data_IF_471264112305
#
_entry.id   IF_471264112305
#
_cell.length_a   1.000
_cell.length_b   1.000
_cell.length_c   1.000
_cell.angle_alpha   90.00
_cell.angle_beta   90.00
_cell.angle_gamma   90.00
#
_symmetry.space_group_name_H-M   'P 1'
#
loop_
_entity.id
_entity.type
_entity.pdbx_description
1 polymer ?
#
# COMPACT_ATOMS: atom_id res chain seq x y z
N UNK A 1 -0.67 31.14 2.58
CA UNK A 1 -0.95 30.39 1.52
C UNK A 1 -0.81 30.04 0.23
N UNK A 2 -1.78 30.93 -0.54
CA UNK A 2 -2.09 30.72 -2.34
C UNK A 2 -0.84 31.23 -2.87
N UNK A 3 -0.22 32.28 -2.77
CA UNK A 3 0.59 32.45 -3.48
C UNK A 3 1.75 31.99 -4.13
N UNK A 4 2.10 31.97 -4.96
CA UNK A 4 3.41 30.71 -6.17
C UNK A 4 4.78 31.03 -5.21
N UNK A 5 5.64 29.90 -5.27
CA UNK A 5 5.26 28.83 -5.97
C UNK A 5 4.93 27.63 -4.82
N UNK A 6 3.68 27.02 -4.95
CA UNK A 6 3.22 25.79 -4.60
C UNK A 6 3.69 24.71 -4.91
N UNK A 7 4.17 24.18 -3.92
CA UNK A 7 4.71 23.24 -3.65
C UNK A 7 4.42 22.27 -2.51
N UNK A 8 4.14 20.90 -1.97
CA UNK A 8 4.39 19.78 -0.91
C UNK A 8 5.34 20.33 0.00
N UNK A 9 5.00 21.10 1.08
CA UNK A 9 5.69 21.31 2.17
C UNK A 9 5.71 20.14 3.84
N UNK A 10 6.27 19.87 4.08
CA UNK A 10 6.60 19.11 5.71
C UNK A 10 4.90 20.36 6.32
N UNK A 11 4.08 19.89 7.11
CA UNK A 11 3.70 20.67 8.31
C UNK A 11 4.14 20.26 9.64
N UNK A 12 3.10 20.93 10.88
CA UNK A 12 4.10 20.93 11.82
C UNK A 12 3.11 19.41 12.33
N UNK A 13 2.75 18.00 12.06
CA UNK A 13 3.15 16.83 12.74
C UNK A 13 3.96 16.11 12.55
N UNK A 14 4.77 16.76 10.89
CA UNK A 14 6.34 16.27 10.60
C UNK A 14 7.35 16.49 11.60
N UNK A 15 7.30 17.29 12.62
CA UNK A 15 8.50 18.10 13.14
C UNK A 15 8.38 17.64 14.88
N UNK A 16 9.42 17.84 15.09
CA UNK A 16 9.65 17.69 16.98
C UNK A 16 8.99 16.15 17.33
N UNK A 17 8.82 16.50 18.79
CA UNK A 17 7.76 15.14 19.21
C UNK A 17 6.22 14.97 19.19
N UNK A 18 5.88 16.14 17.69
CA UNK A 18 4.73 15.74 17.43
C UNK A 18 4.68 15.02 16.91
N UNK A 19 5.63 14.08 16.04
CA UNK A 19 5.24 12.90 15.37
C UNK A 19 5.42 11.62 16.21
N UNK A 20 5.91 12.02 17.16
CA UNK A 20 5.86 10.70 18.47
C UNK A 20 4.20 10.02 18.49
N UNK A 21 3.39 10.99 18.51
CA UNK A 21 1.63 11.05 18.30
C UNK A 21 1.42 10.87 17.30
N UNK A 22 1.57 11.75 15.95
CA UNK A 22 1.13 11.65 14.80
C UNK A 22 1.38 9.79 14.05
N UNK A 23 1.88 9.58 14.59
CA UNK A 23 2.59 8.02 13.90
C UNK A 23 3.00 6.92 14.87
N UNK A 24 2.15 5.17 14.19
CA UNK A 24 2.48 4.74 15.05
C UNK A 24 3.89 3.32 14.27
N UNK A 25 4.19 2.54 15.04
CA UNK A 25 5.40 1.85 14.75
C UNK A 25 4.38 0.17 14.61
N UNK A 26 4.40 -0.43 13.21
CA UNK A 26 3.50 -1.67 13.46
C UNK A 26 5.14 -2.86 13.51
N UNK A 27 4.05 -3.52 14.59
CA UNK A 27 5.20 -5.19 14.97
C UNK A 27 4.61 -5.97 15.18
N UNK A 28 5.76 -7.09 15.42
CA UNK A 28 4.97 -8.65 15.72
C UNK A 28 4.10 -8.63 17.02
N UNK A 29 3.11 -8.96 16.89
CA UNK A 29 2.49 -9.56 18.23
C UNK A 29 3.21 -10.02 19.76
N UNK A 30 4.18 -10.55 19.33
CA UNK A 30 5.24 -11.28 20.47
C UNK A 30 6.05 -10.15 20.90
N UNK A 31 6.35 -9.01 19.69
CA UNK A 31 7.47 -7.96 20.00
C UNK A 31 6.92 -7.35 20.90
N UNK A 32 6.08 -6.32 20.15
CA UNK A 32 4.64 -5.81 21.07
C UNK A 32 3.92 -6.17 22.55
N UNK A 33 4.08 -7.50 22.60
CA UNK A 33 3.99 -7.55 24.23
C UNK A 33 4.53 -7.96 24.90
N UNK A 34 6.22 -8.12 24.05
CA UNK A 34 7.27 -8.14 24.79
C UNK A 34 8.32 -6.97 25.29
N UNK A 35 7.23 -6.13 24.63
CA UNK A 35 7.90 -4.83 25.34
C UNK A 35 8.98 -3.98 24.06
N UNK A 36 9.22 -4.24 22.99
CA UNK A 36 10.59 -3.93 22.27
C UNK A 36 10.50 -2.13 22.24
N UNK A 37 8.87 -1.91 22.25
CA UNK A 37 9.26 -0.36 22.16
C UNK A 37 9.50 0.03 23.51
N UNK A 38 10.23 0.00 24.30
CA UNK A 38 10.49 0.58 25.90
C UNK A 38 12.18 -0.75 25.72
N UNK A 39 12.34 -1.88 25.28
CA UNK A 39 13.44 -2.09 25.16
C UNK A 39 14.44 -1.16 24.15
N UNK A 40 14.28 -0.97 22.45
CA UNK A 40 14.64 -0.17 22.46
C UNK A 40 14.53 1.48 22.30
N UNK A 41 13.81 1.83 22.95
CA UNK A 41 13.75 3.57 23.62
C UNK A 41 12.81 4.04 22.38
N UNK A 42 12.02 3.30 21.75
CA UNK A 42 11.23 3.96 20.58
C UNK A 42 10.48 5.15 21.25
N UNK A 43 10.00 6.06 20.72
CA UNK A 43 9.53 6.94 21.21
C UNK A 43 8.11 7.05 20.57
N UNK A 44 8.06 6.58 19.73
CA UNK A 44 6.35 6.28 19.06
C UNK A 44 5.80 4.92 19.36
N UNK A 45 4.42 4.97 19.37
CA UNK A 45 3.70 4.10 19.98
C UNK A 45 4.10 2.79 19.11
N UNK A 46 3.97 1.17 19.55
CA UNK A 46 3.59 0.00 19.06
C UNK A 46 2.51 -0.31 18.42
N UNK A 47 2.45 -1.23 17.71
CA UNK A 47 0.96 -1.67 17.31
C UNK A 47 1.29 -3.11 16.62
N UNK A 48 0.46 -4.07 17.70
CA UNK A 48 0.64 -5.60 17.10
C UNK A 48 -0.10 -5.70 15.94
N UNK A 49 0.81 -6.03 14.47
CA UNK A 49 0.00 -6.62 13.53
C UNK A 49 -0.76 -7.99 14.32
N UNK A 50 -2.11 -8.51 13.83
CA UNK A 50 -3.05 -9.71 14.45
C UNK A 50 -3.76 -10.06 13.25
N UNK A 51 -4.56 -11.05 12.99
CA UNK A 51 -5.81 -11.58 11.85
C UNK A 51 -5.19 -11.70 10.58
N UNK A 52 -3.63 -11.97 10.78
CA UNK A 52 -3.48 -12.07 8.97
C UNK A 52 -3.74 -13.46 8.63
N UNK A 53 -3.78 -14.60 9.38
CA UNK A 53 -3.37 -15.97 8.86
C UNK A 53 -4.97 -16.30 8.75
N UNK A 54 -6.30 -16.09 8.86
CA UNK A 54 -7.69 -16.15 8.53
C UNK A 54 -8.37 -15.91 7.37
N UNK A 55 -7.02 -14.51 6.77
CA UNK A 55 -7.60 -13.93 5.51
C UNK A 55 -7.70 -14.72 4.65
N UNK A 56 -8.45 -14.44 3.43
CA UNK A 56 -8.82 -15.13 2.30
C UNK A 56 -8.80 -14.58 1.15
N UNK A 57 -9.65 -14.81 0.23
CA UNK A 57 -9.43 -13.78 -1.14
C UNK A 57 -10.58 -13.06 -0.76
N UNK A 58 -11.72 -13.93 -0.59
CA UNK A 58 -12.56 -13.20 0.13
C UNK A 58 -13.00 -11.83 1.06
N UNK A 59 -11.71 -11.42 1.55
CA UNK A 59 -12.02 -10.58 2.48
C UNK A 59 -11.08 -9.27 2.09
N UNK A 60 -10.83 -9.70 0.85
CA UNK A 60 -10.50 -8.39 -0.53
C UNK A 60 -11.36 -7.42 -0.72
N UNK A 61 -11.63 -6.45 -0.32
CA UNK A 61 -12.80 -5.51 -0.71
C UNK A 61 -12.51 -5.15 -1.63
N UNK A 62 -13.82 -5.20 -3.08
CA UNK A 62 -14.10 -4.98 -4.16
C UNK A 62 -13.23 -5.62 -4.92
N UNK A 63 -12.64 -6.62 -4.75
CA UNK A 63 -11.40 -7.14 -5.10
C UNK A 63 -11.21 -8.84 -4.60
N UNK A 64 -12.71 -9.44 -4.67
CA UNK A 64 -12.27 -10.40 -4.02
C UNK A 64 -12.96 -12.28 -5.24
N UNK A 65 -12.67 -11.69 -6.55
CA UNK A 65 -12.82 -12.74 -7.73
C UNK A 65 -11.41 -13.71 -7.63
N UNK A 66 -12.43 -14.79 -8.01
CA UNK A 66 -11.29 -16.28 -7.87
C UNK A 66 -11.39 -16.91 -9.56
N UNK A 67 -10.99 -16.80 -10.46
CA UNK A 67 -11.23 -17.00 -11.61
C UNK A 67 -10.39 -18.23 -12.05
N UNK A 68 -10.73 -19.07 -12.24
CA UNK A 68 -9.73 -20.30 -13.22
C UNK A 68 -9.09 -19.44 -14.28
N UNK A 69 -7.37 -19.17 -13.25
CA UNK A 69 -6.46 -18.74 -14.49
C UNK A 69 -5.41 -19.73 -15.61
N UNK A 70 -5.26 -19.62 -16.66
CA UNK A 70 -4.89 -20.50 -17.31
C UNK A 70 -4.29 -19.30 -18.15
N UNK A 71 -2.59 -20.46 -18.24
CA UNK A 71 -1.60 -19.74 -19.33
C UNK A 71 -0.83 -20.52 -19.89
N UNK A 72 -1.01 -20.27 -21.16
CA UNK A 72 -0.30 -20.92 -22.43
C UNK A 72 1.34 -21.23 -22.21
N UNK A 73 1.61 -21.50 -22.25
CA UNK A 73 3.43 -21.94 -22.08
C UNK A 73 3.87 -21.89 -23.51
N UNK A 74 3.40 -21.72 -24.44
CA UNK A 74 3.94 -21.61 -25.72
C UNK A 74 4.16 -20.10 -26.22
N UNK A 75 2.73 -19.73 -26.13
CA UNK A 75 2.32 -18.26 -26.81
C UNK A 75 1.86 -17.20 -25.10
N UNK A 76 1.72 -17.67 -24.36
CA UNK A 76 1.89 -16.51 -23.09
C UNK A 76 0.44 -16.48 -22.93
N UNK A 77 -0.19 -16.75 -23.56
CA UNK A 77 -2.06 -16.51 -23.76
C UNK A 77 -2.55 -16.49 -22.46
N UNK A 78 -2.99 -15.65 -22.01
CA UNK A 78 -3.55 -15.70 -20.66
C UNK A 78 -5.16 -15.60 -20.64
N UNK A 79 -6.06 -16.95 -19.82
CA UNK A 79 -7.22 -16.95 -20.29
C UNK A 79 -7.88 -17.15 -18.64
N UNK A 80 -8.86 -16.55 -18.34
CA UNK A 80 -9.31 -16.54 -16.93
C UNK A 80 -10.99 -17.11 -17.38
N UNK A 81 -11.87 -18.04 -17.08
CA UNK A 81 -12.83 -18.74 -17.06
C UNK A 81 -12.45 -18.84 -18.76
N UNK A 82 -11.65 -19.71 -19.41
CA UNK A 82 -12.04 -19.73 -21.28
C UNK A 82 -11.54 -18.75 -21.83
N UNK A 83 -11.67 -17.53 -21.23
CA UNK A 83 -12.09 -16.20 -21.92
C UNK A 83 -10.35 -15.48 -22.08
N UNK A 84 -9.94 -15.13 -23.17
CA UNK A 84 -8.71 -14.31 -23.24
C UNK A 84 -8.75 -12.91 -22.87
N UNK A 85 -7.43 -12.68 -21.92
CA UNK A 85 -7.27 -11.40 -21.51
C UNK A 85 -5.95 -11.04 -21.73
N UNK A 86 -6.58 -9.97 -23.01
CA UNK A 86 -5.82 -9.02 -23.72
C UNK A 86 -6.24 -7.58 -23.27
N UNK A 87 -5.26 -6.36 -23.55
CA UNK A 87 -6.05 -5.02 -24.17
C UNK A 87 -4.44 -4.78 -24.98
N UNK A 88 -4.80 -3.50 -25.97
CA UNK A 88 -3.83 -2.77 -26.51
C UNK A 88 -2.92 -1.97 -25.31
N UNK A 89 -1.90 -1.71 -26.25
CA UNK A 89 -1.14 -0.91 -24.91
C UNK A 89 -1.44 0.85 -25.48
N UNK A 90 -1.74 1.50 -24.50
CA UNK A 90 -1.86 2.48 -24.86
C UNK A 90 -0.70 3.59 -24.98
N UNK A 91 -0.72 4.51 -25.95
CA UNK A 91 -0.26 5.70 -26.10
C UNK A 91 0.34 6.74 -25.34
N UNK A 92 -0.80 7.21 -24.79
CA UNK A 92 -0.99 8.24 -23.60
C UNK A 92 -1.94 7.77 -22.57
N UNK A 93 -1.93 8.14 -21.46
CA UNK A 93 -2.53 8.00 -20.32
C UNK A 93 -2.58 9.66 -19.39
N UNK A 94 -4.30 9.68 -19.00
CA UNK A 94 -4.53 10.45 -17.96
C UNK A 94 -3.57 10.75 -16.78
N UNK A 95 -3.32 11.98 -16.16
CA UNK A 95 -2.75 12.34 -14.95
C UNK A 95 -1.21 11.87 -14.86
N UNK A 96 -0.74 11.99 -16.30
CA UNK A 96 0.67 12.18 -16.94
C UNK A 96 1.22 13.46 -17.38
N UNK A 97 1.85 13.55 -18.02
CA UNK A 97 2.22 14.90 -18.86
C UNK A 97 1.44 16.20 -18.06
N UNK A 98 0.26 16.26 -18.25
CA UNK A 98 -0.56 17.31 -18.32
C UNK A 98 0.06 17.49 -16.21
N UNK A 99 0.47 16.84 -15.74
CA UNK A 99 0.40 17.51 -14.52
C UNK A 99 1.80 17.32 -13.64
N UNK A 100 2.66 16.65 -14.68
CA UNK A 100 4.33 16.72 -14.20
C UNK A 100 5.21 17.74 -14.61
N UNK A 101 6.17 18.55 -14.18
CA UNK A 101 6.88 19.37 -15.14
C UNK A 101 8.28 18.78 -15.88
N UNK A 102 8.71 17.54 -15.56
CA UNK A 102 9.32 16.34 -15.84
C UNK A 102 8.88 15.24 -15.62
#
# INVERSE_FOLDING_TARGET
PTPQPVYSRPMWGAYGRSRERGAVTYVSGVAHDSGIGSTLGLAKGTVAVRGTRALSKADMRLNDALPRVEVNPETYEVRADGELLTCEPMAELPLAQRYFLF
#
